data_IF_658385965893
#
_entry.id   IF_658385965893
#
_cell.length_a   1.000
_cell.length_b   1.000
_cell.length_c   1.000
_cell.angle_alpha   90.00
_cell.angle_beta   90.00
_cell.angle_gamma   90.00
#
_symmetry.space_group_name_H-M   'P 1'
#
loop_
_entity.id
_entity.type
_entity.pdbx_description
1 polymer ?
#
# COMPACT_ATOMS: atom_id res chain seq x y z
N UNK A 1 -4.30 -6.12 -0.81
CA UNK A 1 -4.04 -4.66 -0.95
C UNK A 1 -5.37 -3.98 -1.80
N UNK A 2 -5.49 -4.46 -3.17
CA UNK A 2 -6.54 -3.75 -3.91
C UNK A 2 -7.82 -3.86 -3.22
N UNK A 3 -8.26 -5.46 -2.40
CA UNK A 3 -9.56 -5.79 -1.61
C UNK A 3 -10.09 -4.57 -0.67
N UNK A 4 -8.57 -4.21 0.01
CA UNK A 4 -8.92 -3.29 1.54
C UNK A 4 -9.49 -2.18 1.20
N UNK A 5 -8.59 -1.54 0.27
CA UNK A 5 -8.64 -0.15 -0.69
C UNK A 5 -10.30 -0.06 -0.80
N UNK A 6 -11.09 -1.21 -1.77
CA UNK A 6 -12.16 -1.53 -2.33
C UNK A 6 -13.17 -1.58 -0.74
N UNK A 7 -12.74 -2.33 0.52
CA UNK A 7 -13.89 -2.66 1.33
C UNK A 7 -14.08 -1.48 2.15
N UNK A 8 -12.59 -0.57 1.79
CA UNK A 8 -12.56 0.98 2.65
C UNK A 8 -13.24 1.88 1.96
N UNK A 9 -13.65 1.97 0.80
CA UNK A 9 -13.87 2.49 -0.11
C UNK A 9 -15.45 2.57 -0.16
N UNK A 10 -16.37 1.36 0.09
CA UNK A 10 -17.50 0.66 0.06
C UNK A 10 -18.21 1.26 1.81
N UNK A 11 -17.29 1.26 2.82
CA UNK A 11 -17.72 1.71 3.95
C UNK A 11 -18.26 2.87 4.10
N UNK A 12 -18.34 3.88 3.43
CA UNK A 12 -18.85 4.81 3.49
C UNK A 12 -18.21 6.58 3.71
N UNK A 13 -17.18 6.29 4.39
CA UNK A 13 -16.84 7.12 5.61
C UNK A 13 -15.19 7.25 5.79
N UNK A 14 -14.68 8.65 5.53
CA UNK A 14 -13.16 8.57 5.52
C UNK A 14 -12.54 7.83 6.65
N UNK A 15 -12.65 8.01 8.16
CA UNK A 15 -11.89 7.27 9.12
C UNK A 15 -12.10 6.19 8.86
N UNK A 16 -13.53 5.26 8.07
CA UNK A 16 -12.85 4.23 8.13
C UNK A 16 -12.20 3.73 6.38
N UNK A 17 -12.47 4.39 5.84
CA UNK A 17 -11.63 4.35 4.42
C UNK A 17 -9.96 4.21 4.93
N UNK A 18 -9.94 5.49 5.67
CA UNK A 18 -8.21 5.71 6.06
C UNK A 18 -7.43 4.39 6.51
N UNK A 19 -9.01 3.83 7.89
CA UNK A 19 -8.31 2.02 8.43
C UNK A 19 -8.03 1.08 7.53
N UNK A 20 -8.68 1.22 6.65
CA UNK A 20 -8.37 0.53 5.40
C UNK A 20 -7.15 0.27 4.04
N UNK A 21 -6.83 1.70 4.00
CA UNK A 21 -5.68 2.70 3.47
C UNK A 21 -4.75 1.75 4.46
N UNK A 22 -4.49 2.49 5.53
CA UNK A 22 -3.27 1.77 6.15
C UNK A 22 -3.12 0.00 6.64
N UNK A 23 -4.39 -0.33 6.57
CA UNK A 23 -3.92 -2.15 6.04
C UNK A 23 -3.15 -1.99 5.09
N UNK A 24 -4.14 -1.53 3.69
CA UNK A 24 -3.47 -1.95 2.43
C UNK A 24 -2.08 -1.74 2.37
N UNK A 25 -1.30 -0.28 2.85
CA UNK A 25 0.12 0.00 2.63
C UNK A 25 0.90 -1.07 3.49
N UNK A 26 0.18 -1.73 5.20
CA UNK A 26 1.02 -2.66 6.04
C UNK A 26 1.16 -3.79 4.81
N UNK A 27 0.18 -4.26 4.13
CA UNK A 27 0.39 -5.40 3.26
C UNK A 27 1.71 -5.09 2.15
N UNK A 28 1.36 -3.86 1.64
CA UNK A 28 2.84 -3.70 0.61
C UNK A 28 3.96 -3.71 1.64
N UNK A 29 4.00 -3.32 2.69
CA UNK A 29 5.51 -3.92 3.11
C UNK A 29 5.27 -5.28 3.47
N UNK A 30 4.73 -5.80 3.83
CA UNK A 30 5.01 -7.53 3.83
C UNK A 30 5.19 -8.30 2.81
N UNK A 31 4.66 -7.82 1.80
CA UNK A 31 5.14 -8.08 -0.26
C UNK A 31 6.17 -7.80 -0.17
N UNK A 32 6.80 -6.47 0.33
CA UNK A 32 8.15 -5.79 -0.06
C UNK A 32 8.81 -7.12 0.65
N UNK A 33 8.75 -6.81 2.01
CA UNK A 33 10.10 -8.01 2.68
C UNK A 33 9.85 -9.46 1.97
N UNK A 34 8.78 -9.99 1.50
CA UNK A 34 9.18 -11.61 0.92
C UNK A 34 9.58 -11.10 -0.41
N UNK A 35 9.91 -10.33 -1.23
CA UNK A 35 10.44 -9.61 -2.34
C UNK A 35 11.67 -9.26 -1.97
N UNK A 36 12.19 -9.13 -1.16
CA UNK A 36 13.35 -9.04 -0.62
C UNK A 36 14.40 -10.45 -0.30
N UNK A 37 13.34 -11.59 0.64
CA UNK A 37 13.86 -12.45 0.61
C UNK A 37 13.82 -13.52 -0.37
N UNK A 38 13.12 -12.99 -1.23
CA UNK A 38 13.20 -13.70 -2.91
C UNK A 38 14.24 -13.90 -3.55
N UNK A 39 14.74 -12.20 -3.81
CA UNK A 39 16.06 -12.16 -4.38
C UNK A 39 16.87 -12.40 -3.26
N UNK A 40 16.58 -12.52 -2.06
CA UNK A 40 18.58 -13.13 -1.63
C UNK A 40 18.37 -14.48 -1.55
N UNK A 41 17.31 -15.43 -1.65
CA UNK A 41 17.36 -17.34 -2.07
C UNK A 41 17.41 -17.17 -3.44
N UNK A 42 17.43 -16.16 -4.12
CA UNK A 42 17.76 -16.05 -5.78
C UNK A 42 16.17 -16.83 -6.68
N UNK A 43 15.37 -16.76 -5.76
CA UNK A 43 14.03 -17.28 -6.41
C UNK A 43 13.44 -16.21 -7.47
N UNK A 44 13.87 -15.40 -7.56
CA UNK A 44 13.28 -14.01 -8.84
C UNK A 44 14.61 -13.91 -9.02
N UNK A 45 14.73 -13.73 -10.30
CA UNK A 45 15.50 -12.79 -10.94
C UNK A 45 16.00 -11.39 -10.53
N UNK A 46 17.23 -11.26 -10.98
CA UNK A 46 17.10 -9.09 -10.09
C UNK A 46 16.66 -8.41 -10.58
N UNK A 47 16.45 -8.45 -12.18
CA UNK A 47 16.08 -7.51 -12.97
C UNK A 47 14.22 -7.40 -12.18
N UNK A 48 13.44 -8.45 -12.41
CA UNK A 48 12.68 -8.69 -12.55
C UNK A 48 12.19 -8.46 -10.36
N UNK A 49 13.27 -8.43 -9.82
CA UNK A 49 12.72 -8.30 -8.43
C UNK A 49 12.89 -6.68 -8.01
N UNK A 50 13.65 -6.39 -8.38
CA UNK A 50 14.16 -4.78 -8.44
C UNK A 50 12.47 -4.12 -8.75
N UNK A 51 12.27 -4.30 -10.10
CA UNK A 51 11.09 -4.16 -10.88
C UNK A 51 9.63 -4.67 -9.76
N UNK A 52 9.49 -5.31 -9.31
CA UNK A 52 8.53 -5.27 -8.30
C UNK A 52 8.69 -4.85 -7.17
N UNK A 53 10.23 -4.74 -6.46
CA UNK A 53 9.97 -3.53 -5.23
C UNK A 53 9.89 -2.27 -5.95
N UNK A 54 10.07 -1.61 -7.04
CA UNK A 54 9.77 -0.21 -7.24
C UNK A 54 8.28 -0.24 -7.09
N UNK A 55 7.54 -1.04 -7.91
CA UNK A 55 6.23 -0.98 -7.61
C UNK A 55 5.38 -0.69 -6.96
N UNK A 56 6.00 -1.73 -5.64
CA UNK A 56 5.44 -2.12 -4.25
C UNK A 56 5.77 -0.36 -3.99
N UNK A 57 6.73 0.12 -3.50
CA UNK A 57 6.93 1.70 -3.47
C UNK A 57 6.43 2.72 -3.60
N UNK A 58 6.29 2.55 -5.08
CA UNK A 58 4.98 3.55 -5.72
C UNK A 58 3.47 3.58 -5.10
N UNK A 59 3.21 1.98 -4.85
CA UNK A 59 2.01 2.01 -4.76
C UNK A 59 2.20 2.47 -3.43
N UNK A 60 2.74 1.88 -2.16
CA UNK A 60 2.83 2.62 -1.14
C UNK A 60 2.71 4.11 -0.63
N UNK A 61 3.77 4.10 -1.64
CA UNK A 61 3.74 6.02 -1.54
C UNK A 61 2.19 6.71 -2.09
N UNK A 62 1.52 6.22 -2.96
CA UNK A 62 0.32 6.54 -3.54
C UNK A 62 -0.80 6.47 -2.50
N UNK A 63 -1.09 5.40 -1.69
CA UNK A 63 -1.26 5.34 -0.27
C UNK A 63 -0.87 6.07 0.54
N UNK A 64 -0.18 6.75 0.94
CA UNK A 64 0.29 7.41 1.62
C UNK A 64 -0.23 8.96 1.28
N UNK A 65 -0.46 9.49 0.36
CA UNK A 65 -0.68 10.85 -0.13
C UNK A 65 -2.11 11.32 -0.27
N UNK A 66 -2.88 9.62 -0.44
CA UNK A 66 -4.05 9.53 0.00
C UNK A 66 -4.42 9.40 1.08
N UNK A 67 -3.80 9.16 2.10
CA UNK A 67 -4.44 9.02 3.80
C UNK A 67 -4.13 10.74 4.21
N UNK A 68 -3.17 11.12 3.62
CA UNK A 68 -2.79 12.19 4.05
C UNK A 68 -3.84 13.74 3.47
N UNK A 69 -4.35 13.43 2.44
CA UNK A 69 -5.01 13.77 1.36
C UNK A 69 -6.79 14.00 2.17
N UNK A 70 -7.21 12.63 3.00
CA UNK A 70 -8.24 12.53 3.78
C UNK A 70 -8.27 13.12 4.80
N UNK A 71 -7.06 13.36 5.43
CA UNK A 71 -7.07 13.75 7.15
C UNK A 71 -7.15 15.41 6.41
N UNK A 72 -6.69 16.15 5.82
CA UNK A 72 -6.35 17.46 5.18
C UNK A 72 -7.72 17.82 5.30
N UNK A 73 -8.73 16.86 4.40
CA UNK A 73 -10.24 16.79 3.63
C UNK A 73 -10.84 17.17 5.19
N UNK A 74 -11.05 16.28 6.19
CA UNK A 74 -11.62 15.91 7.20
C UNK A 74 -11.63 16.83 8.11
N UNK A 75 -10.76 17.35 8.14
CA UNK A 75 -10.56 18.98 9.35
C UNK A 75 -10.97 20.05 8.85
N UNK A 76 -11.27 20.09 7.32
CA UNK A 76 -12.09 21.67 7.04
C UNK A 76 -13.42 21.31 7.11
N UNK A 77 -13.93 20.33 7.99
CA UNK A 77 -15.54 20.34 8.27
C UNK A 77 -15.59 20.55 9.91
#
# INVERSE_FOLDING_TARGET
MMNNIVEGYEAGGNVMFKKFLQISRGSCGEVRSMLYLAKDLKYIDEIKVNGLLSDCMVLSKGISKLITYLDATTSNL
#
